data_IF_703184271408
#
_entry.id   IF_703184271408
#
_cell.length_a   1.000
_cell.length_b   1.000
_cell.length_c   1.000
_cell.angle_alpha   90.00
_cell.angle_beta   90.00
_cell.angle_gamma   90.00
#
_symmetry.space_group_name_H-M   'P 1'
#
loop_
_entity.id
_entity.type
_entity.pdbx_description
1 polymer ?
#
# COMPACT_ATOMS: atom_id res chain seq x y z
N UNK A 1 15.75 -27.78 -0.52
CA UNK A 1 15.78 -26.10 -0.45
C UNK A 1 14.66 -25.10 -0.99
N UNK A 2 14.17 -25.18 -1.87
CA UNK A 2 13.21 -24.31 -2.58
C UNK A 2 11.15 -24.35 -1.61
N UNK A 3 11.50 -25.89 -0.80
CA UNK A 3 10.09 -25.85 0.13
C UNK A 3 10.35 -24.79 1.59
N UNK A 4 11.22 -25.07 2.16
CA UNK A 4 12.16 -23.97 3.06
C UNK A 4 11.95 -22.57 2.97
N UNK A 5 11.85 -22.04 1.82
CA UNK A 5 12.50 -20.80 0.92
C UNK A 5 11.04 -20.44 0.78
N UNK A 6 10.25 -21.02 0.40
CA UNK A 6 8.48 -20.92 -0.02
C UNK A 6 7.60 -21.02 1.46
N UNK A 7 7.99 -21.68 2.48
CA UNK A 7 7.56 -21.55 3.66
C UNK A 7 8.04 -20.32 4.46
N UNK A 8 9.06 -19.83 4.22
CA UNK A 8 9.36 -18.56 4.93
C UNK A 8 9.12 -17.22 4.26
N UNK A 9 8.74 -17.32 3.11
CA UNK A 9 7.94 -16.30 2.22
C UNK A 9 6.69 -16.53 2.64
N UNK A 10 5.98 -17.44 3.13
CA UNK A 10 4.55 -17.55 3.16
C UNK A 10 4.63 -17.77 4.41
N UNK A 11 5.44 -17.53 5.80
CA UNK A 11 5.19 -17.60 7.04
C UNK A 11 5.47 -16.13 7.40
N UNK A 12 6.22 -14.36 6.63
CA UNK A 12 6.49 -13.49 6.52
C UNK A 12 5.06 -12.76 6.33
N UNK A 13 4.43 -12.78 5.03
CA UNK A 13 3.47 -12.30 4.18
C UNK A 13 2.18 -12.84 5.02
N UNK A 14 2.07 -14.53 5.34
CA UNK A 14 0.67 -14.61 5.92
C UNK A 14 0.19 -14.01 7.17
N UNK A 15 0.65 -13.80 8.51
CA UNK A 15 0.46 -13.17 9.71
C UNK A 15 -0.65 -12.10 9.07
N UNK A 16 -0.32 -11.61 8.38
CA UNK A 16 -0.99 -10.15 7.76
C UNK A 16 -2.27 -10.67 7.41
N UNK A 17 -2.95 -11.52 6.80
CA UNK A 17 -4.25 -11.09 5.75
C UNK A 17 -5.18 -11.89 6.41
N UNK A 18 -4.98 -12.72 7.77
CA UNK A 18 -5.80 -13.83 8.44
C UNK A 18 -6.12 -13.28 9.80
N UNK A 19 -6.33 -12.49 10.37
CA UNK A 19 -6.91 -12.06 11.53
C UNK A 19 -8.12 -11.33 11.69
N UNK A 20 -9.28 -11.76 11.39
CA UNK A 20 -10.81 -11.15 11.96
C UNK A 20 -11.47 -12.14 11.60
N UNK A 21 -12.59 -12.83 12.81
CA UNK A 21 -13.57 -13.58 12.79
C UNK A 21 -15.10 -12.48 12.48
N UNK A 22 -15.99 -13.41 11.60
CA UNK A 22 -17.12 -12.84 12.01
C UNK A 22 -17.88 -14.19 11.34
N UNK A 23 -18.66 -14.78 12.00
CA UNK A 23 -19.46 -15.66 12.15
C UNK A 23 -21.22 -14.79 12.19
N UNK A 24 -21.56 -14.69 10.27
CA UNK A 24 -23.01 -14.29 10.47
C UNK A 24 -23.96 -14.89 10.81
N UNK A 25 -25.16 -14.50 11.34
CA UNK A 25 -26.31 -15.39 11.99
C UNK A 25 -27.26 -15.41 11.07
N UNK A 26 -27.91 -15.78 9.85
CA UNK A 26 -29.21 -15.03 9.40
C UNK A 26 -30.44 -15.43 10.15
N UNK A 27 -31.03 -14.04 10.37
CA UNK A 27 -32.28 -14.32 10.90
C UNK A 27 -32.69 -12.59 11.42
N UNK A 28 -32.96 -11.71 10.68
CA UNK A 28 -34.06 -10.23 10.96
C UNK A 28 -33.68 -9.13 10.32
N UNK A 29 -34.52 -8.89 9.19
CA UNK A 29 -35.42 -7.86 8.21
C UNK A 29 -36.69 -8.62 8.25
N UNK A 30 -37.33 -7.79 9.18
CA UNK A 30 -39.08 -8.32 9.33
C UNK A 30 -39.13 -6.45 9.49
N UNK A 31 -39.85 -5.96 8.65
CA UNK A 31 -41.02 -4.57 8.71
C UNK A 31 -40.81 -3.44 9.50
N UNK A 32 -40.51 -2.30 8.79
CA UNK A 32 -41.57 -1.48 9.22
C UNK A 32 -42.43 -0.76 8.01
N UNK A 33 -43.54 -1.28 7.48
CA UNK A 33 -44.42 -0.44 6.75
C UNK A 33 -45.13 0.80 6.76
N UNK A 34 -44.69 1.86 6.47
CA UNK A 34 -46.61 2.69 6.41
C UNK A 34 -46.49 4.23 5.60
N UNK A 35 -46.60 3.80 4.03
CA UNK A 35 -48.32 4.76 3.73
C UNK A 35 -48.16 5.99 3.67
N UNK A 36 -48.03 6.92 2.51
CA UNK A 36 -49.04 7.61 1.96
C UNK A 36 -49.42 7.72 0.19
N UNK A 37 -50.23 8.39 -0.12
CA UNK A 37 -50.69 7.77 -1.10
C UNK A 37 -50.74 8.67 -2.59
N UNK A 38 -51.50 8.09 -4.10
CA UNK A 38 -51.73 8.81 -5.52
C UNK A 38 -50.52 9.07 -5.83
N UNK A 39 -50.43 9.22 -7.68
CA UNK A 39 -51.33 8.73 -8.64
C UNK A 39 -50.39 8.28 -9.47
N UNK A 40 -50.94 7.39 -9.98
CA UNK A 40 -50.58 6.30 -11.44
C UNK A 40 -50.43 7.48 -12.51
N UNK A 41 -49.19 7.80 -13.17
CA UNK A 41 -49.48 8.43 -14.21
C UNK A 41 -48.62 7.41 -15.07
N UNK A 42 -49.36 6.89 -16.52
CA UNK A 42 -49.25 6.08 -17.56
C UNK A 42 -47.81 7.07 -18.02
N UNK A 43 -46.74 7.05 -18.58
CA UNK A 43 -46.09 6.89 -19.79
C UNK A 43 -44.52 7.82 -19.21
N UNK A 44 -43.28 7.06 -19.33
CA UNK A 44 -42.08 6.96 -20.69
C UNK A 44 -41.05 6.27 -19.69
N UNK A 45 -41.33 5.15 -20.40
CA UNK A 45 -39.75 3.77 -20.58
C UNK A 45 -38.27 5.10 -20.99
N UNK A 46 -38.05 5.65 -20.35
CA UNK A 46 -37.02 6.14 -19.97
C UNK A 46 -36.18 5.39 -19.02
N UNK A 47 -34.96 4.24 -19.64
CA UNK A 47 -34.38 3.53 -18.93
C UNK A 47 -33.31 4.71 -19.12
N UNK A 48 -33.07 4.71 -17.61
CA UNK A 48 -31.73 5.65 -16.82
C UNK A 48 -31.56 4.65 -16.46
N UNK A 49 -30.36 3.51 -17.25
CA UNK A 49 -28.77 3.59 -16.92
C UNK A 49 -28.40 4.48 -16.12
N UNK A 50 -28.28 5.01 -15.06
CA UNK A 50 -27.03 5.87 -14.36
C UNK A 50 -25.93 5.06 -14.96
N UNK A 51 -25.22 5.91 -15.93
CA UNK A 51 -23.72 5.75 -16.52
C UNK A 51 -22.56 5.44 -15.30
N UNK A 52 -22.55 4.39 -14.76
CA UNK A 52 -21.20 3.89 -13.88
C UNK A 52 -20.15 4.40 -14.67
N UNK A 53 -19.71 5.64 -13.57
CA UNK A 53 -18.46 6.39 -14.05
C UNK A 53 -17.36 5.46 -14.02
N UNK A 54 -16.98 5.18 -15.09
CA UNK A 54 -15.49 3.76 -15.30
C UNK A 54 -14.59 4.82 -14.92
N UNK A 55 -13.93 4.93 -14.17
CA UNK A 55 -12.69 5.62 -13.24
C UNK A 55 -11.49 4.99 -14.29
N UNK A 56 -11.57 5.83 -15.48
CA UNK A 56 -10.47 5.49 -16.20
C UNK A 56 -8.72 5.41 -15.34
N UNK A 57 -8.62 4.43 -15.47
CA UNK A 57 -7.18 3.39 -14.86
C UNK A 57 -5.81 4.88 -15.15
N UNK A 58 -5.31 4.97 -14.60
CA UNK A 58 -4.24 5.94 -14.83
C UNK A 58 -3.04 5.22 -15.96
N UNK A 59 -3.05 3.86 -15.62
CA UNK A 59 -1.61 3.03 -15.62
C UNK A 59 -1.80 2.63 -17.41
N UNK A 60 -0.62 2.81 -18.16
CA UNK A 60 -0.24 2.55 -19.33
C UNK A 60 -0.11 1.14 -19.35
N UNK A 61 -0.98 0.14 -20.27
CA UNK A 61 -0.86 -1.26 -20.44
C UNK A 61 0.71 -1.40 -20.93
N UNK A 62 0.88 -0.81 -22.33
CA UNK A 62 2.18 -0.98 -23.07
C UNK A 62 3.57 -1.12 -21.72
N UNK A 63 3.81 -0.07 -21.11
CA UNK A 63 4.86 0.29 -19.87
C UNK A 63 4.67 -1.10 -18.86
N UNK A 64 3.52 -1.22 -18.47
CA UNK A 64 3.69 -2.68 -17.55
C UNK A 64 4.10 -3.97 -17.91
N UNK A 65 3.94 -4.13 -19.39
CA UNK A 65 4.25 -4.67 -20.52
C UNK A 65 5.99 -5.00 -20.49
N UNK A 66 6.10 -3.66 -21.11
CA UNK A 66 7.58 -3.59 -20.77
C UNK A 66 8.50 -3.70 -20.09
N UNK A 67 8.46 -3.07 -19.03
CA UNK A 67 9.03 -3.29 -17.29
C UNK A 67 8.58 -4.83 -16.95
N UNK A 68 7.27 -5.60 -17.17
CA UNK A 68 7.64 -7.03 -17.04
C UNK A 68 8.27 -8.18 -17.37
N UNK A 69 8.54 -7.48 -19.04
CA UNK A 69 9.29 -8.27 -19.58
C UNK A 69 11.10 -8.67 -19.22
N UNK A 70 11.23 -6.99 -18.16
CA UNK A 70 13.08 -7.10 -18.20
C UNK A 70 13.12 -7.40 -16.35
N UNK A 71 11.90 -7.92 -15.88
CA UNK A 71 11.93 -7.41 -14.41
C UNK A 71 12.91 -8.36 -13.84
N UNK A 72 13.55 -9.47 -14.12
CA UNK A 72 14.35 -10.32 -13.82
C UNK A 72 15.67 -9.40 -13.69
N UNK A 73 15.70 -8.83 -14.71
CA UNK A 73 16.68 -8.02 -14.72
C UNK A 73 17.38 -6.86 -13.84
N UNK A 74 16.76 -6.58 -12.50
CA UNK A 74 16.09 -5.31 -12.00
C UNK A 74 17.56 -5.05 -11.51
N UNK A 75 18.33 -6.02 -10.81
CA UNK A 75 19.34 -6.48 -9.88
C UNK A 75 20.65 -6.39 -10.90
N UNK A 76 20.73 -6.65 -12.24
CA UNK A 76 22.34 -6.60 -13.17
C UNK A 76 22.50 -5.14 -12.90
N UNK A 77 24.04 -4.83 -12.25
CA UNK A 77 23.96 -4.25 -12.05
C UNK A 77 24.80 -3.09 -13.90
N UNK A 78 24.62 -4.42 -14.66
CA UNK A 78 25.26 -4.31 -16.38
C UNK A 78 23.86 -4.20 -17.22
N UNK A 79 22.96 -4.54 -16.44
CA UNK A 79 21.56 -4.59 -17.10
C UNK A 79 20.85 -3.61 -17.70
N UNK A 80 19.78 -3.65 -18.10
CA UNK A 80 18.79 -2.20 -18.96
C UNK A 80 18.40 -1.50 -17.57
N UNK A 81 18.55 -1.58 -16.44
CA UNK A 81 18.52 -0.63 -14.98
C UNK A 81 19.40 -0.53 -14.36
N UNK A 82 20.79 -0.63 -15.10
CA UNK A 82 22.59 0.06 -14.91
C UNK A 82 22.46 1.37 -14.48
N UNK A 83 21.26 2.34 -15.64
CA UNK A 83 21.23 3.77 -14.89
C UNK A 83 20.63 3.79 -13.17
N UNK A 84 19.73 3.48 -12.77
CA UNK A 84 19.24 3.48 -11.72
C UNK A 84 19.99 3.12 -10.47
N UNK A 85 20.89 2.09 -10.99
CA UNK A 85 22.16 1.54 -9.87
C UNK A 85 23.36 2.57 -9.99
N UNK A 86 23.73 3.50 -10.61
CA UNK A 86 24.28 4.17 -10.80
C UNK A 86 23.98 5.70 -10.15
N UNK A 87 22.78 6.24 -10.54
CA UNK A 87 21.98 7.42 -9.57
C UNK A 87 21.77 7.14 -8.34
N UNK A 88 21.62 5.82 -7.64
CA UNK A 88 20.75 5.47 -6.51
C UNK A 88 21.99 6.01 -5.04
N UNK A 89 23.01 6.13 -5.05
CA UNK A 89 24.03 6.43 -4.25
C UNK A 89 23.10 8.37 -4.29
N UNK A 90 23.53 9.13 -5.30
CA UNK A 90 22.92 9.91 -5.21
C UNK A 90 21.61 10.53 -4.73
N UNK A 91 20.53 9.81 -4.91
CA UNK A 91 19.48 9.77 -4.83
C UNK A 91 19.26 9.47 -3.10
N UNK A 92 19.95 8.58 -2.28
CA UNK A 92 20.31 8.44 -1.19
C UNK A 92 20.82 9.13 -0.16
N UNK A 93 21.55 10.22 -1.25
CA UNK A 93 22.23 11.23 -0.32
C UNK A 93 21.63 12.13 -0.17
N UNK A 94 20.60 12.88 -1.04
CA UNK A 94 19.71 13.57 -1.37
C UNK A 94 18.76 13.57 -0.36
N UNK A 95 18.09 12.31 -0.09
CA UNK A 95 16.86 12.15 0.44
C UNK A 95 17.54 12.35 1.92
N UNK A 96 18.67 11.62 2.23
CA UNK A 96 19.22 11.70 4.12
C UNK A 96 19.20 12.80 4.41
N UNK A 97 19.57 13.53 3.09
CA UNK A 97 20.24 15.43 3.76
C UNK A 97 19.39 15.83 3.84
N UNK A 98 18.10 16.17 3.14
CA UNK A 98 16.66 16.90 2.88
C UNK A 98 15.97 16.33 3.99
N UNK A 99 16.18 14.87 4.01
CA UNK A 99 14.88 15.17 5.30
C UNK A 99 15.29 15.03 6.83
N UNK A 100 16.90 15.05 6.82
CA UNK A 100 17.25 14.74 8.63
C UNK A 100 17.52 16.27 8.86
N UNK A 101 17.39 17.43 7.87
CA UNK A 101 17.25 18.79 7.54
C UNK A 101 15.62 18.75 7.95
N UNK A 102 14.43 18.34 7.62
CA UNK A 102 13.49 18.45 7.86
C UNK A 102 13.54 18.57 8.85
N UNK A 103 13.55 16.71 10.22
CA UNK A 103 13.21 16.34 10.79
C UNK A 103 14.10 16.43 11.94
N UNK A 104 15.04 17.42 11.79
CA UNK A 104 16.07 17.76 13.10
C UNK A 104 16.95 16.24 13.45
N UNK A 105 17.23 15.72 12.01
CA UNK A 105 18.08 14.20 12.55
C UNK A 105 19.21 14.54 12.20
N UNK A 106 19.98 13.74 12.63
CA UNK A 106 21.69 13.22 12.57
C UNK A 106 21.58 12.81 11.12
N UNK A 107 22.36 13.25 9.75
CA UNK A 107 22.53 12.57 8.80
C UNK A 107 23.49 11.42 8.85
N UNK A 108 25.12 11.88 9.84
CA UNK A 108 25.97 10.52 10.20
C UNK A 108 25.74 9.36 10.84
N UNK A 109 24.58 8.69 11.49
CA UNK A 109 24.60 8.30 12.26
C UNK A 109 24.27 7.18 11.36
N UNK A 110 23.92 5.90 12.08
CA UNK A 110 23.65 4.80 11.38
C UNK A 110 22.26 4.34 10.86
N UNK A 111 21.40 4.73 11.63
CA UNK A 111 19.68 5.15 12.07
C UNK A 111 18.81 6.27 11.85
N UNK A 112 19.55 7.01 10.39
CA UNK A 112 19.25 8.21 9.94
C UNK A 112 17.59 8.51 10.02
N UNK A 113 16.79 7.68 9.44
CA UNK A 113 15.13 7.36 9.25
C UNK A 113 14.66 6.50 10.31
N UNK A 114 15.26 6.25 11.50
CA UNK A 114 14.58 5.51 12.83
C UNK A 114 13.26 6.37 13.14
N UNK A 115 11.79 5.79 13.25
CA UNK A 115 10.80 6.72 13.54
C UNK A 115 10.31 7.28 12.21
N UNK A 116 10.50 7.24 10.81
CA UNK A 116 10.03 7.90 9.62
C UNK A 116 9.84 6.75 9.31
N UNK A 117 8.16 6.72 8.40
CA UNK A 117 7.52 6.07 7.57
C UNK A 117 7.66 6.60 6.08
N UNK A 118 7.86 5.88 5.04
CA UNK A 118 7.68 6.11 3.62
C UNK A 118 6.77 4.49 3.00
N UNK A 119 6.62 5.39 1.77
CA UNK A 119 6.10 4.66 0.61
C UNK A 119 7.14 5.31 -0.59
N UNK A 120 7.44 4.27 -1.49
CA UNK A 120 8.09 4.14 -2.78
C UNK A 120 7.35 3.67 -3.84
N UNK A 121 6.23 4.89 -4.29
CA UNK A 121 5.90 4.78 -5.59
C UNK A 121 5.87 4.65 -6.75
N UNK A 122 5.78 3.49 -7.20
CA UNK A 122 6.56 2.80 -8.80
C UNK A 122 7.98 2.13 -8.42
N UNK A 123 7.91 1.16 -7.24
CA UNK A 123 9.38 0.94 -6.23
C UNK A 123 10.03 0.08 -7.18
N UNK A 124 9.34 -0.83 -8.50
CA UNK A 124 9.81 -1.81 -9.33
C UNK A 124 10.54 -2.73 -8.14
N UNK A 125 12.21 -3.44 -8.47
CA UNK A 125 12.48 -4.05 -7.78
C UNK A 125 13.31 -3.87 -6.83
N UNK A 126 13.09 -2.78 -6.13
CA UNK A 126 13.26 -2.57 -4.45
C UNK A 126 15.08 -2.05 -4.36
N UNK A 127 14.86 -1.09 -5.80
CA UNK A 127 16.55 -0.46 -5.80
C UNK A 127 16.77 0.81 -4.68
N UNK A 128 15.86 1.19 -4.59
CA UNK A 128 15.54 2.70 -3.80
C UNK A 128 15.28 1.87 -2.34
N UNK A 129 13.68 1.33 -2.62
CA UNK A 129 13.69 1.12 -1.41
C UNK A 129 14.39 -0.11 -0.41
N UNK A 130 15.28 -0.32 -0.64
CA UNK A 130 15.85 -1.75 0.31
C UNK A 130 17.01 -1.19 0.97
N UNK A 131 17.73 0.31 0.21
CA UNK A 131 18.92 0.84 1.08
C UNK A 131 18.03 2.04 1.65
N UNK A 132 17.07 2.10 1.63
CA UNK A 132 16.09 3.36 2.68
C UNK A 132 15.71 2.29 3.83
N UNK A 133 15.65 1.16 3.99
CA UNK A 133 14.78 -0.16 4.78
C UNK A 133 16.04 -0.11 5.32
N UNK A 134 17.59 -0.27 5.08
CA UNK A 134 18.59 -0.47 5.41
C UNK A 134 19.26 0.85 6.85
N UNK A 135 18.76 1.73 6.11
CA UNK A 135 18.67 3.34 7.20
C UNK A 135 17.89 3.26 8.54
N UNK A 136 17.20 2.13 8.45
CA UNK A 136 16.26 2.09 9.26
C UNK A 136 14.82 2.74 9.25
N UNK A 137 14.47 3.23 7.96
CA UNK A 137 13.22 3.94 7.52
C UNK A 137 12.13 2.55 7.54
N UNK A 138 10.92 2.56 8.19
CA UNK A 138 9.64 2.04 7.57
C UNK A 138 9.05 2.14 6.21
N UNK A 139 9.37 1.22 5.51
CA UNK A 139 9.09 1.30 4.07
C UNK A 139 7.58 0.64 3.70
N UNK A 140 6.71 0.88 2.54
CA UNK A 140 6.21 0.64 2.29
C UNK A 140 6.64 0.41 0.28
N UNK A 141 7.09 -0.23 -0.40
CA UNK A 141 7.05 -0.02 -1.52
C UNK A 141 5.82 -0.84 -2.20
N UNK A 142 5.25 0.61 -3.50
CA UNK A 142 3.92 -0.18 -4.45
C UNK A 142 4.52 -0.01 -5.66
N UNK A 143 3.79 -0.94 -6.47
CA UNK A 143 4.03 -0.85 -8.25
C UNK A 143 3.15 -1.90 -8.95
N UNK A 144 2.70 -1.81 -9.67
CA UNK A 144 1.90 -1.86 -10.63
C UNK A 144 2.05 -2.98 -11.19
N UNK A 145 3.25 -3.71 -11.61
CA UNK A 145 3.45 -4.99 -11.83
C UNK A 145 4.04 -5.82 -10.75
N UNK A 146 3.61 -6.98 -10.93
CA UNK A 146 3.50 -8.28 -10.05
C UNK A 146 4.96 -9.18 -9.80
N UNK A 147 5.55 -8.89 -11.05
CA UNK A 147 6.81 -9.51 -11.17
C UNK A 147 8.05 -8.50 -10.86
N UNK A 148 7.42 -7.27 -10.62
CA UNK A 148 8.98 -5.61 -10.01
C UNK A 148 8.39 -6.22 -8.43
N UNK A 149 7.38 -6.54 -7.59
CA UNK A 149 7.55 -6.40 -6.54
C UNK A 149 7.69 -8.07 -5.75
N UNK A 150 7.94 -9.14 -6.97
CA UNK A 150 8.17 -10.59 -6.36
C UNK A 150 10.07 -10.21 -6.30
N UNK A 151 10.61 -9.75 -7.15
CA UNK A 151 11.93 -9.20 -7.51
C UNK A 151 12.57 -8.41 -6.34
N UNK A 152 11.92 -7.67 -5.64
CA UNK A 152 12.07 -6.80 -4.52
C UNK A 152 11.57 -7.34 -3.63
N UNK A 153 10.94 -7.97 -3.20
CA UNK A 153 10.75 -9.32 -2.46
C UNK A 153 11.69 -10.50 -1.92
N UNK A 154 12.10 -11.03 -2.74
CA UNK A 154 12.92 -11.99 -3.07
C UNK A 154 14.60 -11.22 -2.56
N UNK A 155 14.94 -10.40 -3.38
CA UNK A 155 16.24 -9.55 -3.04
C UNK A 155 16.31 -8.79 -1.80
N UNK A 156 15.28 -8.12 -1.23
CA UNK A 156 14.68 -8.11 0.03
C UNK A 156 15.49 -9.19 1.67
N UNK A 157 14.40 -10.22 0.83
CA UNK A 157 15.06 -11.70 1.58
C UNK A 157 16.13 -11.93 1.67
N UNK A 158 16.99 -11.93 0.84
CA UNK A 158 18.32 -12.90 0.30
C UNK A 158 19.27 -11.97 1.33
N UNK A 159 18.83 -10.10 0.80
CA UNK A 159 19.79 -9.62 1.54
C UNK A 159 19.61 -8.55 2.87
N UNK A 160 18.77 -7.95 3.05
CA UNK A 160 18.23 -7.78 3.88
C UNK A 160 18.35 -8.75 5.58
N UNK A 161 18.82 -8.11 7.24
CA UNK A 161 18.75 -8.26 8.35
C UNK A 161 16.95 -8.73 8.67
N UNK A 162 16.73 -9.85 9.20
CA UNK A 162 15.10 -10.07 9.49
C UNK A 162 14.67 -8.71 9.95
N UNK A 163 15.25 -7.97 11.18
CA UNK A 163 14.79 -7.01 11.86
C UNK A 163 14.67 -6.11 10.82
N UNK A 164 15.08 -5.52 9.86
CA UNK A 164 14.67 -4.59 8.70
C UNK A 164 13.30 -5.31 8.14
N UNK A 165 13.46 -6.26 7.53
CA UNK A 165 12.10 -7.00 6.78
C UNK A 165 10.86 -6.94 7.53
N UNK A 166 10.61 -6.58 8.77
CA UNK A 166 9.34 -7.00 9.68
C UNK A 166 9.11 -5.23 9.38
N UNK A 167 9.82 -4.43 9.00
CA UNK A 167 9.37 -2.92 8.82
C UNK A 167 9.15 -2.83 7.36
N UNK A 168 9.54 -3.92 6.52
CA UNK A 168 9.46 -3.23 5.09
C UNK A 168 8.41 -4.19 4.19
N UNK A 169 7.72 -3.29 3.33
CA UNK A 169 6.60 -4.39 2.82
C UNK A 169 6.64 -3.98 1.57
N UNK A 170 6.01 -4.74 0.11
CA UNK A 170 5.75 -4.58 -1.00
C UNK A 170 3.93 -4.97 -1.41
N UNK A 171 3.89 -3.95 -1.96
CA UNK A 171 2.28 -4.08 -2.35
C UNK A 171 2.29 -3.76 -3.84
N UNK A 172 1.46 -5.17 -4.34
CA UNK A 172 1.05 -4.85 -5.67
C UNK A 172 -0.45 -3.90 -5.67
N UNK A 173 -0.45 -2.81 -6.85
CA UNK A 173 -1.13 -1.70 -7.10
C UNK A 173 -2.50 -2.53 -7.40
N UNK A 174 -2.69 -3.47 -7.87
CA UNK A 174 -4.04 -4.09 -8.39
C UNK A 174 -4.55 -4.83 -7.11
N UNK A 175 -3.81 -4.97 -6.20
CA UNK A 175 -4.20 -5.36 -5.07
C UNK A 175 -4.77 -4.39 -3.75
N UNK A 176 -4.34 -3.00 -4.19
CA UNK A 176 -4.64 -1.97 -3.49
C UNK A 176 -6.06 -1.44 -3.71
N UNK A 177 -6.60 -1.55 -5.07
CA UNK A 177 -8.17 -1.14 -5.43
C UNK A 177 -8.91 -2.12 -4.71
N UNK A 178 -8.84 -3.29 -4.50
CA UNK A 178 -9.50 -4.59 -3.71
C UNK A 178 -9.08 -3.77 -1.89
N UNK A 179 -8.19 -3.18 -1.31
CA UNK A 179 -7.82 -2.95 -0.35
C UNK A 179 -8.00 -1.68 0.07
N UNK A 180 -8.36 -0.83 -0.72
CA UNK A 180 -9.19 0.65 -0.47
C UNK A 180 -10.35 0.80 0.03
N UNK A 181 -11.03 -0.43 -0.99
CA UNK A 181 -12.17 -0.41 -0.92
C UNK A 181 -12.33 -0.55 0.99
N UNK A 182 -11.96 -1.21 1.67
CA UNK A 182 -11.86 -2.09 3.40
C UNK A 182 -11.50 -0.81 3.85
N UNK A 183 -10.16 0.43 3.83
CA UNK A 183 -10.02 1.16 4.97
C UNK A 183 -10.44 2.34 4.77
N UNK A 184 -11.37 2.66 3.78
CA UNK A 184 -12.11 3.89 3.89
C UNK A 184 -13.32 3.64 5.06
N UNK A 185 -14.01 2.42 5.41
CA UNK A 185 -14.47 2.15 6.28
C UNK A 185 -14.25 2.71 7.75
N UNK A 186 -12.96 2.24 8.11
CA UNK A 186 -12.27 2.47 9.48
C UNK A 186 -12.10 3.90 10.14
N UNK A 187 -12.51 5.03 9.10
CA UNK A 187 -11.55 6.38 9.54
C UNK A 187 -12.77 7.18 10.03
N UNK A 188 -14.07 6.93 9.63
CA UNK A 188 -15.29 7.98 9.59
C UNK A 188 -15.66 8.17 11.62
N UNK A 189 -15.17 7.06 12.53
CA UNK A 189 -15.62 7.17 13.83
C UNK A 189 -14.78 7.84 14.74
N UNK A 190 -13.91 9.02 14.61
CA UNK A 190 -13.18 9.42 15.95
C UNK A 190 -13.33 11.05 15.23
N UNK A 191 -14.32 11.53 15.66
CA UNK A 191 -14.22 13.31 15.78
C UNK A 191 -15.55 13.43 16.25
N UNK A 192 -16.15 13.22 17.15
CA UNK A 192 -17.32 14.30 17.92
C UNK A 192 -17.54 14.12 19.39
N UNK A 193 -16.51 13.84 20.63
CA UNK A 193 -16.90 14.00 22.37
C UNK A 193 -15.37 14.36 22.49
N UNK A 194 -15.49 15.81 22.14
CA UNK A 194 -14.00 16.58 23.02
C UNK A 194 -14.72 17.98 23.13
N UNK A 195 -15.94 18.03 23.81
CA UNK A 195 -16.66 20.03 23.81
C UNK A 195 -18.13 20.05 24.17
N UNK A 196 -18.39 19.19 25.45
CA UNK A 196 -19.16 19.82 26.11
C UNK A 196 -19.02 19.57 27.76
N UNK A 197 -18.31 19.97 28.91
CA UNK A 197 -18.77 19.57 29.98
C UNK A 197 -17.73 20.54 31.19
N UNK A 198 -18.72 21.01 31.65
CA UNK A 198 -18.27 22.40 32.48
C UNK A 198 -18.54 23.66 32.83
N UNK A 199 -20.18 22.96 33.67
CA UNK A 199 -20.38 23.74 34.75
C UNK A 199 -21.63 23.53 35.77
N UNK A 200 -21.40 23.67 36.66
CA UNK A 200 -22.40 23.46 37.43
C UNK A 200 -21.82 23.37 39.15
N UNK A 201 -22.11 23.80 40.06
CA UNK A 201 -22.39 24.18 41.48
C UNK A 201 -21.09 25.60 42.04
N UNK A 202 -21.78 26.10 42.61
CA UNK A 202 -22.85 26.53 43.50
C UNK A 202 -23.39 27.64 42.97
#
# INVERSE_FOLDING_TARGET
MALKLLTRIRTVYRTRVLTGPTQICPSQTRRLIQRRPYSVDHNNIRSTSTPVSSSISSLNQTELIKFSAVADSWWDADGPFRPLHIINPTRLAFIRSTLCRHFGKDPNTARPFEGLKFVDVGCGGGILSEPLARMVATMTGVDAVDKNITIARLHAVYFLPIQIMNRFLFVLLCCLAHLVTTAVEDEAEVVDEAGRGGRCLN
#
